data_IF_883287839678
#
_entry.id   IF_883287839678
#
_cell.length_a   1.000
_cell.length_b   1.000
_cell.length_c   1.000
_cell.angle_alpha   90.00
_cell.angle_beta   90.00
_cell.angle_gamma   90.00
#
_symmetry.space_group_name_H-M   'P 1'
#
loop_
_entity.id
_entity.type
_entity.pdbx_description
1 polymer ?
#
# COMPACT_ATOMS: atom_id res chain seq x y z
N UNK A 1 -20.15 64.51 26.91
CA UNK A 1 -20.53 64.25 26.01
C UNK A 1 -19.05 63.73 24.96
N UNK A 2 -19.22 62.79 24.47
CA UNK A 2 -18.37 62.05 23.58
C UNK A 2 -18.04 62.32 22.14
N UNK A 3 -16.73 62.99 21.85
CA UNK A 3 -16.85 63.87 20.29
C UNK A 3 -17.27 63.20 19.38
N UNK A 4 -18.16 63.29 18.64
CA UNK A 4 -18.47 62.50 17.12
C UNK A 4 -17.20 61.43 16.63
N UNK A 5 -16.20 62.36 16.44
CA UNK A 5 -15.09 61.99 15.69
C UNK A 5 -14.52 60.66 16.78
N UNK A 6 -14.55 61.26 18.03
CA UNK A 6 -13.72 59.44 18.78
C UNK A 6 -15.08 58.31 18.45
N UNK A 7 -15.98 58.10 18.66
CA UNK A 7 -17.21 57.11 18.32
C UNK A 7 -16.88 55.90 16.90
N UNK A 8 -16.97 57.04 16.34
CA UNK A 8 -16.30 56.46 14.47
C UNK A 8 -15.18 56.15 14.67
N UNK A 9 -13.83 56.52 15.55
CA UNK A 9 -12.83 56.09 15.09
C UNK A 9 -12.73 54.69 15.89
N UNK A 10 -13.13 54.20 17.23
CA UNK A 10 -13.40 53.52 17.92
C UNK A 10 -14.13 52.26 17.18
N UNK A 11 -15.54 52.80 16.77
CA UNK A 11 -16.14 51.46 15.59
C UNK A 11 -15.43 51.26 14.32
N UNK A 12 -14.79 51.96 13.63
CA UNK A 12 -13.31 51.44 12.56
C UNK A 12 -12.56 50.54 13.66
N UNK A 13 -12.24 50.94 14.51
CA UNK A 13 -10.87 49.78 15.35
C UNK A 13 -11.49 48.88 16.24
N UNK A 14 -12.76 48.79 16.07
CA UNK A 14 -13.18 47.59 16.57
C UNK A 14 -13.88 46.54 15.23
N UNK A 15 -13.94 47.31 14.07
CA UNK A 15 -14.39 46.42 13.00
C UNK A 15 -12.71 46.00 12.19
N UNK A 16 -11.97 46.75 12.54
CA UNK A 16 -10.61 46.26 12.16
C UNK A 16 -10.11 45.25 12.51
N UNK A 17 -10.07 45.01 13.99
CA UNK A 17 -10.11 43.78 14.64
C UNK A 17 -10.75 42.38 14.32
N UNK A 18 -12.16 42.79 13.84
CA UNK A 18 -13.21 41.76 13.77
C UNK A 18 -12.58 41.56 12.42
N UNK A 19 -11.94 42.02 11.54
CA UNK A 19 -11.76 41.01 9.87
C UNK A 19 -10.02 40.60 10.04
N UNK A 20 -9.50 40.40 11.42
CA UNK A 20 -8.04 39.99 11.55
C UNK A 20 -8.21 38.49 12.43
N UNK A 21 -9.40 38.66 12.64
CA UNK A 21 -9.33 37.41 13.19
C UNK A 21 -9.76 36.17 12.45
N UNK A 22 -10.23 36.28 11.48
CA UNK A 22 -10.42 35.31 10.74
C UNK A 22 -9.94 34.43 9.66
N UNK A 23 -8.55 34.13 10.80
CA UNK A 23 -7.79 32.60 10.18
C UNK A 23 -8.78 31.82 9.42
N UNK A 24 -8.79 30.68 8.65
CA UNK A 24 -9.54 29.76 7.88
C UNK A 24 -9.74 28.73 9.26
N UNK A 25 -10.93 27.91 9.55
CA UNK A 25 -11.05 27.52 10.19
C UNK A 25 -10.68 26.31 10.02
N UNK A 26 -10.98 25.39 11.26
CA UNK A 26 -10.43 23.48 11.22
C UNK A 26 -10.45 23.15 9.95
N UNK A 27 -11.91 23.05 9.62
CA UNK A 27 -12.94 23.12 8.47
C UNK A 27 -12.11 22.76 7.30
N UNK A 28 -11.89 24.37 7.30
CA UNK A 28 -11.72 24.90 5.75
C UNK A 28 -10.15 24.47 5.60
N UNK A 29 -9.36 24.51 6.67
CA UNK A 29 -7.84 23.56 6.93
C UNK A 29 -7.47 22.29 6.39
N UNK A 30 -8.68 21.54 6.48
CA UNK A 30 -8.56 20.09 6.67
C UNK A 30 -9.49 20.25 4.75
N UNK A 31 -9.99 20.93 4.26
CA UNK A 31 -10.30 20.63 3.04
C UNK A 31 -10.01 20.76 2.15
N UNK A 32 -8.84 21.79 2.34
CA UNK A 32 -7.55 22.71 1.78
C UNK A 32 -6.73 21.66 1.39
N UNK A 33 -6.17 20.73 2.91
CA UNK A 33 -5.58 19.87 2.94
C UNK A 33 -6.01 18.41 2.10
N UNK A 34 -7.18 18.13 1.94
CA UNK A 34 -7.63 17.28 1.46
C UNK A 34 -7.79 17.90 -0.62
N UNK A 35 -7.77 18.80 -0.60
CA UNK A 35 -8.02 19.22 -1.96
C UNK A 35 -6.44 19.27 -2.42
N UNK A 36 -5.60 19.89 -1.84
CA UNK A 36 -4.15 19.54 -1.94
C UNK A 36 -3.25 18.38 -2.54
N UNK A 37 -4.01 17.17 -1.53
CA UNK A 37 -3.27 15.73 -1.45
C UNK A 37 -4.54 15.24 -2.44
N UNK A 38 -5.54 15.73 -3.06
CA UNK A 38 -5.77 14.97 -4.53
C UNK A 38 -5.12 15.91 -5.59
N UNK A 39 -4.97 17.01 -6.28
CA UNK A 39 -3.72 18.11 -6.73
C UNK A 39 -2.54 16.64 -7.08
N UNK A 40 -1.88 16.82 -6.15
CA UNK A 40 -1.02 15.74 -5.73
C UNK A 40 -0.96 14.55 -6.54
N UNK A 41 -1.76 14.40 -5.66
CA UNK A 41 -2.08 12.14 -6.15
C UNK A 41 -2.26 12.15 -7.83
N UNK A 42 -3.25 13.35 -8.40
CA UNK A 42 -3.39 13.04 -9.76
C UNK A 42 -2.01 13.56 -10.70
N UNK A 43 -1.13 14.52 -9.82
CA UNK A 43 -0.45 14.91 -10.83
C UNK A 43 0.92 13.77 -10.86
N UNK A 44 1.16 13.46 -9.55
CA UNK A 44 2.06 11.48 -9.72
C UNK A 44 1.21 10.53 -10.83
N UNK A 45 -0.12 10.94 -10.64
CA UNK A 45 -0.40 9.48 -11.54
C UNK A 45 -0.19 9.80 -12.91
N UNK A 46 0.06 11.29 -13.57
CA UNK A 46 0.07 11.86 -14.96
C UNK A 46 1.50 11.56 -14.91
N UNK A 47 2.52 11.75 -14.24
CA UNK A 47 4.07 11.25 -14.26
C UNK A 47 4.20 9.63 -14.21
N UNK A 48 3.61 8.85 -13.86
CA UNK A 48 3.74 7.00 -13.73
C UNK A 48 3.41 7.36 -14.92
N UNK A 49 2.16 7.46 -15.53
CA UNK A 49 1.34 6.98 -16.76
C UNK A 49 2.52 7.44 -18.32
N UNK A 50 3.62 8.36 -18.01
CA UNK A 50 4.37 8.47 -19.34
C UNK A 50 5.28 7.26 -19.03
N UNK A 51 5.83 6.82 -18.13
CA UNK A 51 6.58 5.67 -18.27
C UNK A 51 8.28 5.86 -18.28
N UNK A 52 8.54 7.23 -18.14
CA UNK A 52 9.77 8.13 -18.77
C UNK A 52 10.38 8.04 -17.02
N UNK A 53 11.49 7.57 -16.99
CA UNK A 53 12.24 7.10 -15.11
C UNK A 53 12.31 8.32 -14.56
N UNK A 54 12.79 9.67 -15.38
CA UNK A 54 12.78 11.00 -15.14
C UNK A 54 11.92 11.42 -13.95
N UNK A 55 10.59 11.45 -15.16
CA UNK A 55 9.35 11.78 -14.34
C UNK A 55 8.69 10.89 -13.49
N UNK A 56 9.09 9.69 -12.96
CA UNK A 56 8.94 8.89 -12.13
C UNK A 56 9.48 9.18 -10.45
N UNK A 57 10.77 9.90 -10.89
CA UNK A 57 11.85 10.85 -9.83
C UNK A 57 11.28 12.20 -9.51
N UNK A 58 10.66 12.91 -10.76
CA UNK A 58 9.46 13.91 -10.31
C UNK A 58 8.55 13.39 -9.45
N UNK A 59 8.05 12.59 -9.43
CA UNK A 59 6.04 11.85 -8.97
C UNK A 59 6.90 11.77 -7.67
N UNK A 60 8.22 10.25 -7.31
CA UNK A 60 8.87 10.07 -5.94
C UNK A 60 8.66 11.21 -4.91
N UNK A 61 9.17 12.88 -5.36
CA UNK A 61 9.49 13.40 -4.54
C UNK A 61 8.08 14.33 -4.65
N UNK A 62 7.03 14.39 -4.79
CA UNK A 62 5.48 14.25 -4.78
C UNK A 62 4.97 13.64 -4.01
N UNK A 63 5.15 12.35 -4.40
CA UNK A 63 4.84 11.30 -3.42
C UNK A 63 5.33 11.46 -1.72
N UNK A 64 6.61 12.20 -1.95
CA UNK A 64 7.20 12.43 -0.54
C UNK A 64 6.56 13.55 0.51
N UNK A 65 5.50 14.61 -0.39
CA UNK A 65 4.56 15.96 0.08
C UNK A 65 3.59 14.91 0.41
N UNK A 66 3.31 14.23 -0.56
CA UNK A 66 1.79 13.53 -0.18
C UNK A 66 1.73 12.79 0.91
N UNK A 67 2.61 12.15 1.09
CA UNK A 67 3.19 10.94 2.64
C UNK A 67 3.02 12.04 3.61
N UNK A 68 3.71 13.20 3.87
CA UNK A 68 3.59 14.47 4.99
C UNK A 68 1.91 15.04 5.05
N UNK A 69 1.82 15.29 4.13
CA UNK A 69 0.64 16.10 4.04
C UNK A 69 -0.99 15.76 4.60
N UNK A 70 -0.95 14.06 4.33
CA UNK A 70 -2.14 13.24 4.37
C UNK A 70 -1.26 12.11 5.19
N UNK A 71 -2.06 12.14 6.58
CA UNK A 71 -1.48 10.71 7.88
C UNK A 71 -2.93 10.23 7.95
N UNK A 72 -3.98 10.27 6.83
CA UNK A 72 -4.78 8.89 7.15
C UNK A 72 -4.59 7.73 7.07
N UNK A 73 -4.62 6.83 7.41
CA UNK A 73 -3.86 5.62 7.43
C UNK A 73 -4.14 4.79 6.45
N UNK A 74 -5.63 4.84 5.81
CA UNK A 74 -5.83 4.05 4.41
C UNK A 74 -5.21 5.13 3.72
N UNK A 75 -5.14 6.22 3.80
CA UNK A 75 -4.34 6.86 2.21
C UNK A 75 -3.21 6.75 2.40
N UNK A 76 -2.67 6.64 3.69
CA UNK A 76 -0.86 6.39 3.44
C UNK A 76 -0.42 5.19 2.98
N UNK A 77 -1.45 3.87 3.25
CA UNK A 77 -1.50 2.60 2.99
C UNK A 77 -1.01 3.10 1.15
N UNK A 78 -2.04 3.37 0.41
CA UNK A 78 -2.31 3.83 -0.72
C UNK A 78 -0.97 4.60 -1.40
N UNK A 79 -0.63 5.33 -0.91
CA UNK A 79 0.57 5.89 -0.90
C UNK A 79 1.56 5.49 -0.80
N UNK A 80 2.20 4.90 -0.01
CA UNK A 80 3.11 3.53 -0.15
C UNK A 80 3.27 2.45 -1.02
N UNK A 81 2.42 2.33 -1.46
CA UNK A 81 1.75 1.25 -2.84
C UNK A 81 1.80 1.57 -4.02
N UNK A 82 1.82 3.31 -4.21
CA UNK A 82 1.86 4.27 -5.42
C UNK A 82 3.55 4.24 -5.50
N UNK A 83 4.54 4.23 -4.38
CA UNK A 83 5.31 4.33 -4.43
C UNK A 83 6.21 3.31 -4.73
N UNK A 84 5.62 1.79 -4.25
CA UNK A 84 6.49 0.51 -4.30
C UNK A 84 6.24 0.44 -6.13
N UNK A 85 5.01 0.63 -6.57
CA UNK A 85 4.72 0.94 -7.97
C UNK A 85 5.82 1.28 -8.91
N UNK A 86 6.45 3.04 -8.59
CA UNK A 86 7.11 3.69 -8.82
C UNK A 86 8.61 3.43 -9.42
N UNK A 87 9.00 2.32 -7.85
CA UNK A 87 10.55 1.60 -7.62
C UNK A 87 10.55 0.46 -8.34
N UNK A 88 9.23 -0.16 -8.62
CA UNK A 88 9.25 -1.44 -9.89
C UNK A 88 9.31 -0.59 -11.38
N UNK A 89 8.46 0.36 -11.41
CA UNK A 89 8.86 0.75 -12.83
C UNK A 89 10.30 1.38 -12.99
N UNK A 90 11.12 1.67 -12.18
CA UNK A 90 12.60 2.05 -12.06
C UNK A 90 13.55 0.90 -12.19
N UNK A 91 12.63 -0.51 -11.72
CA UNK A 91 13.86 -1.57 -12.23
C UNK A 91 14.78 -1.51 -10.63
N UNK A 92 13.99 -0.60 -9.39
CA UNK A 92 14.64 -0.91 -8.03
C UNK A 92 13.88 -1.64 -7.02
N UNK A 93 14.06 -3.16 -7.65
CA UNK A 93 13.22 -3.90 -6.83
C UNK A 93 13.26 -4.60 -5.68
N UNK A 94 14.70 -4.57 -5.05
CA UNK A 94 15.01 -4.45 -3.62
C UNK A 94 14.30 -3.40 -2.59
N UNK A 95 14.18 -1.98 -3.78
CA UNK A 95 13.96 -0.73 -2.78
C UNK A 95 11.93 -0.56 -2.86
N UNK A 96 11.61 -1.54 -3.74
CA UNK A 96 10.01 -1.65 -3.90
C UNK A 96 9.71 -2.37 -2.72
N UNK A 97 10.34 -3.80 -2.72
CA UNK A 97 10.27 -4.36 -1.32
C UNK A 97 10.50 -3.71 -0.06
N UNK A 98 11.28 -2.90 0.11
CA UNK A 98 11.81 -2.60 1.52
C UNK A 98 10.32 -1.13 1.65
N UNK A 99 10.44 -0.62 0.79
CA UNK A 99 9.00 -0.06 0.99
C UNK A 99 8.00 -0.16 1.25
N UNK A 100 7.52 -1.47 0.53
CA UNK A 100 6.39 -2.25 0.75
C UNK A 100 6.12 -2.36 1.90
N UNK A 101 7.33 -2.77 3.38
CA UNK A 101 7.09 -2.93 4.57
C UNK A 101 6.32 -1.67 5.17
N UNK A 102 6.49 -0.59 4.79
CA UNK A 102 5.63 0.81 5.37
C UNK A 102 4.42 0.75 5.15
N UNK A 103 3.85 0.09 4.11
CA UNK A 103 2.39 -0.21 3.54
C UNK A 103 2.07 -1.59 4.59
N UNK A 104 2.61 -2.65 4.47
CA UNK A 104 2.03 -3.87 5.08
C UNK A 104 1.98 -3.36 6.38
N UNK A 105 2.34 -2.68 7.43
CA UNK A 105 2.31 -2.32 8.97
C UNK A 105 1.40 -1.64 9.12
N UNK A 106 1.08 -0.84 8.25
CA UNK A 106 -0.71 -0.30 8.29
C UNK A 106 -2.02 -1.48 8.12
N UNK A 107 -1.84 -2.54 7.81
CA UNK A 107 -2.63 -3.08 7.51
C UNK A 107 -2.78 -3.94 9.07
N UNK A 108 -4.15 -4.70 9.24
CA UNK A 108 -4.51 -5.23 10.52
C UNK A 108 -3.59 -6.48 10.82
N UNK A 109 -3.29 -7.04 11.97
CA UNK A 109 -2.23 -8.42 11.91
C UNK A 109 -2.17 -9.62 11.21
N UNK A 110 -3.81 -9.32 11.64
CA UNK A 110 -4.39 -10.99 10.41
C UNK A 110 -4.61 -10.57 9.04
N UNK A 111 -4.38 -9.56 8.32
CA UNK A 111 -4.38 -9.27 7.00
C UNK A 111 -3.30 -10.54 6.22
N UNK A 112 -4.51 -11.37 5.36
CA UNK A 112 -3.33 -12.33 4.38
C UNK A 112 -2.21 -11.15 3.30
N UNK A 113 -2.42 -10.01 2.93
CA UNK A 113 -1.36 -9.48 2.59
C UNK A 113 0.07 -8.98 3.48
N UNK A 114 -0.19 -8.62 4.61
CA UNK A 114 0.63 -8.77 5.52
C UNK A 114 1.06 -9.59 5.72
N UNK A 115 0.27 -10.72 6.41
CA UNK A 115 1.02 -11.96 7.10
C UNK A 115 1.90 -12.39 5.51
N UNK A 116 1.42 -12.63 4.33
CA UNK A 116 2.23 -12.94 3.22
C UNK A 116 3.76 -12.43 2.86
N UNK A 117 3.69 -10.61 2.98
CA UNK A 117 4.76 -10.01 2.92
C UNK A 117 5.48 -10.83 3.76
N UNK A 118 5.37 -10.58 4.92
CA UNK A 118 6.52 -11.30 6.13
C UNK A 118 7.04 -12.39 6.20
N UNK A 119 5.96 -13.73 5.68
CA UNK A 119 6.36 -14.85 5.15
C UNK A 119 7.49 -14.59 3.95
N UNK A 120 7.38 -13.67 3.12
CA UNK A 120 8.54 -13.42 2.12
C UNK A 120 9.77 -13.05 2.38
N UNK A 121 9.75 -12.04 3.54
CA UNK A 121 10.15 -11.81 4.20
C UNK A 121 11.53 -12.21 4.64
N UNK A 122 10.79 -13.12 5.90
CA UNK A 122 11.36 -14.25 6.53
C UNK A 122 11.78 -15.16 5.89
N UNK A 123 11.57 -15.44 4.66
CA UNK A 123 12.10 -16.64 3.41
C UNK A 123 13.81 -16.42 3.05
N UNK A 124 13.43 -14.70 2.62
CA UNK A 124 14.64 -13.90 1.66
C UNK A 124 15.94 -14.04 3.26
N UNK A 125 15.19 -13.40 4.39
CA UNK A 125 16.35 -13.57 5.46
C UNK A 125 16.58 -14.58 6.01
N UNK A 126 16.64 -15.87 5.25
CA UNK A 126 17.04 -17.60 5.63
C UNK A 126 16.25 -18.01 7.23
N UNK A 127 15.13 -16.96 7.79
CA UNK A 127 14.00 -17.40 8.76
C UNK A 127 13.07 -18.14 8.53
N UNK A 128 13.59 -19.84 8.13
CA UNK A 128 12.90 -20.62 7.57
C UNK A 128 11.35 -20.62 8.31
N UNK A 129 11.48 -21.20 9.69
CA UNK A 129 10.54 -21.34 10.71
C UNK A 129 9.93 -19.95 10.55
N UNK A 130 9.77 -19.00 10.34
CA UNK A 130 9.10 -17.69 10.87
C UNK A 130 8.14 -17.68 9.31
N UNK A 131 9.04 -18.16 8.19
CA UNK A 131 8.69 -17.93 7.00
C UNK A 131 7.42 -18.95 6.82
N UNK A 132 7.72 -20.05 7.02
CA UNK A 132 6.36 -21.24 7.16
C UNK A 132 4.90 -20.79 8.11
N UNK A 133 5.55 -20.26 9.48
CA UNK A 133 4.81 -20.11 10.28
C UNK A 133 3.86 -18.57 9.42
N UNK A 134 4.20 -17.73 8.88
CA UNK A 134 3.87 -16.48 8.23
C UNK A 134 2.65 -17.31 7.34
N UNK A 135 3.42 -18.00 6.17
CA UNK A 135 2.89 -18.66 5.02
C UNK A 135 1.03 -19.24 5.46
N UNK A 136 1.56 -20.60 6.70
CA UNK A 136 0.33 -21.12 7.21
C UNK A 136 -0.62 -20.06 8.01
N UNK A 137 -0.25 -19.05 8.56
CA UNK A 137 -1.43 -17.43 8.97
C UNK A 137 -1.88 -17.32 7.64
N UNK A 138 -1.42 -17.20 6.71
CA UNK A 138 -1.84 -16.11 5.96
C UNK A 138 -2.88 -17.19 4.95
N UNK A 139 -2.23 -18.53 4.87
CA UNK A 139 -3.88 -18.79 3.80
C UNK A 139 -4.64 -19.21 4.87
N UNK A 140 -4.67 -19.30 6.27
CA UNK A 140 -5.76 -19.31 6.78
C UNK A 140 -6.57 -17.88 7.23
N UNK A 141 -5.97 -17.07 7.08
CA UNK A 141 -6.76 -15.40 6.77
C UNK A 141 -7.46 -15.19 5.29
N UNK A 142 -6.52 -16.09 4.22
CA UNK A 142 -7.32 -16.34 3.33
C UNK A 142 -8.60 -16.63 3.46
N UNK A 143 -8.61 -17.88 3.57
CA UNK A 143 -9.72 -18.78 4.14
C UNK A 143 -10.61 -18.32 4.73
N UNK A 144 -10.54 -17.46 5.84
CA UNK A 144 -11.46 -16.92 7.12
C UNK A 144 -11.93 -15.73 5.72
N UNK A 145 -11.67 -14.93 5.36
CA UNK A 145 -12.01 -13.90 4.36
C UNK A 145 -13.11 -14.57 3.26
N UNK A 146 -12.52 -15.70 2.83
CA UNK A 146 -13.78 -16.67 2.07
C UNK A 146 -14.71 -16.79 2.37
N UNK A 147 -14.68 -16.97 3.86
CA UNK A 147 -15.93 -17.60 4.33
C UNK A 147 -16.61 -16.62 4.65
N UNK A 148 -15.95 -15.35 5.10
CA UNK A 148 -16.67 -13.99 5.08
C UNK A 148 -17.32 -13.11 3.70
N UNK A 149 -17.04 -13.52 2.94
CA UNK A 149 -17.41 -13.35 1.44
C UNK A 149 -16.52 -12.34 0.72
N UNK A 150 -15.31 -12.03 1.57
CA UNK A 150 -14.45 -11.72 0.66
C UNK A 150 -13.39 -11.77 -0.69
N UNK A 151 -14.91 -12.54 -1.58
CA UNK A 151 -14.58 -12.50 -2.89
C UNK A 151 -13.43 -13.17 -3.50
N UNK A 152 -12.92 -12.88 -5.03
CA UNK A 152 -11.80 -13.18 -5.91
C UNK A 152 -10.57 -12.76 -5.32
N UNK A 153 -10.71 -11.80 -4.52
CA UNK A 153 -8.68 -10.93 -4.40
C UNK A 153 -8.13 -12.21 -3.15
N UNK A 154 -9.25 -12.24 -1.77
CA UNK A 154 -8.71 -14.06 -1.12
C UNK A 154 -7.90 -15.25 -2.14
N UNK A 155 -9.17 -14.75 -3.24
CA UNK A 155 -8.61 -16.66 -3.98
C UNK A 155 -7.22 -16.12 -4.72
N UNK A 156 -7.55 -15.47 -4.90
CA UNK A 156 -6.20 -15.09 -5.94
C UNK A 156 -5.29 -15.24 -4.84
N UNK A 157 -5.15 -14.34 -3.87
CA UNK A 157 -3.93 -14.21 -3.11
C UNK A 157 -3.65 -15.43 -2.65
N UNK A 158 -4.74 -16.48 -2.50
CA UNK A 158 -4.37 -17.95 -1.74
C UNK A 158 -3.97 -18.65 -2.67
N UNK A 159 -4.05 -18.40 -4.21
CA UNK A 159 -3.03 -19.31 -4.99
C UNK A 159 -1.93 -18.81 -5.61
N UNK A 160 -1.56 -17.38 -5.15
CA UNK A 160 -0.64 -16.68 -5.61
C UNK A 160 0.63 -17.15 -4.45
N UNK A 161 -0.30 -17.34 -3.28
CA UNK A 161 0.61 -17.99 -1.79
C UNK A 161 1.30 -18.95 -2.12
N UNK A 162 0.16 -20.46 -2.52
CA UNK A 162 0.23 -21.51 -2.30
C UNK A 162 1.81 -21.87 -3.97
N UNK A 163 1.30 -21.20 -5.35
CA UNK A 163 2.31 -20.98 -6.08
C UNK A 163 3.60 -20.78 -5.78
N UNK A 164 3.37 -19.30 -4.76
CA UNK A 164 5.05 -18.89 -4.54
C UNK A 164 5.69 -20.06 -3.64
N UNK A 165 5.14 -20.96 -2.95
CA UNK A 165 5.92 -22.52 -2.26
C UNK A 165 5.85 -23.42 -2.86
N UNK A 166 5.54 -23.69 -4.60
CA UNK A 166 5.57 -24.46 -4.95
C UNK A 166 4.59 -25.07 -5.13
N UNK A 167 3.99 -25.02 -4.91
CA UNK A 167 2.56 -26.31 -4.53
C UNK A 167 1.40 -25.82 -5.77
N UNK A 168 1.64 -25.68 -7.22
CA UNK A 168 1.28 -25.00 -8.08
C UNK A 168 -0.24 -26.03 -8.65
N UNK A 169 -0.19 -27.68 -8.20
CA UNK A 169 -1.28 -28.21 -8.47
C UNK A 169 -2.40 -27.75 -7.49
N UNK A 170 -1.99 -27.69 -6.18
CA UNK A 170 -2.92 -26.97 -5.10
C UNK A 170 -3.29 -25.66 -5.49
N UNK A 171 -2.48 -24.86 -5.95
CA UNK A 171 -3.12 -23.57 -6.16
C UNK A 171 -3.74 -23.27 -7.24
N UNK A 172 -3.72 -24.16 -8.71
CA UNK A 172 -4.43 -24.60 -9.35
C UNK A 172 -6.07 -25.32 -9.12
N UNK A 173 -5.84 -26.05 -8.34
CA UNK A 173 -7.19 -26.51 -7.46
C UNK A 173 -8.10 -25.87 -7.13
N UNK A 174 -7.59 -24.87 -6.18
CA UNK A 174 -7.84 -23.43 -5.11
C UNK A 174 -9.19 -22.95 -6.10
N UNK A 175 -8.11 -21.86 -7.57
CA UNK A 175 -9.30 -21.65 -8.41
C UNK A 175 -10.65 -22.52 -9.29
N UNK A 176 -10.19 -23.75 -9.58
CA UNK A 176 -11.13 -24.73 -10.35
C UNK A 176 -12.14 -25.14 -9.55
N UNK A 177 -12.20 -25.49 -7.58
CA UNK A 177 -13.09 -25.63 -7.07
C UNK A 177 -13.82 -24.24 -6.68
N UNK A 178 -13.26 -23.14 -6.50
CA UNK A 178 -14.39 -22.10 -6.96
C UNK A 178 -14.96 -21.55 -7.88
N UNK A 179 -14.27 -22.41 -8.96
CA UNK A 179 -15.09 -22.23 -10.31
C UNK A 179 -16.16 -23.11 -10.46
N UNK A 180 -15.89 -24.39 -9.93
CA UNK A 180 -17.02 -25.61 -10.21
C UNK A 180 -18.02 -25.17 -9.21
N UNK A 181 -18.23 -23.93 -8.00
CA UNK A 181 -19.15 -23.70 -7.66
C UNK A 181 -19.88 -22.26 -7.70
N UNK A 182 -19.48 -21.88 -8.49
CA UNK A 182 -19.85 -20.37 -9.10
C UNK A 182 -19.43 -20.27 -10.55
N UNK A 183 -20.17 -21.55 -11.53
CA UNK A 183 -20.16 -21.88 -12.93
C UNK A 183 -20.51 -20.89 -13.84
N UNK A 184 -21.51 -19.95 -13.18
CA UNK A 184 -21.93 -18.46 -14.19
C UNK A 184 -21.09 -17.15 -14.13
N UNK A 185 -19.68 -17.40 -13.38
CA UNK A 185 -18.81 -16.31 -12.89
C UNK A 185 -18.05 -16.54 -14.33
N UNK A 186 -17.45 -15.47 -15.09
CA UNK A 186 -17.06 -15.72 -16.05
C UNK A 186 -15.53 -15.00 -15.72
N UNK A 187 -15.18 -14.56 -15.06
CA UNK A 187 -14.33 -14.16 -13.76
C UNK A 187 -13.38 -15.59 -13.80
N UNK A 188 -14.09 -16.58 -12.61
CA UNK A 188 -13.49 -17.07 -12.50
C UNK A 188 -13.16 -18.47 -13.32
N UNK A 189 -14.51 -18.44 -14.42
CA UNK A 189 -14.33 -19.37 -15.19
C UNK A 189 -12.88 -18.70 -16.57
N UNK A 190 -12.42 -17.90 -16.83
CA UNK A 190 -11.29 -17.13 -17.21
C UNK A 190 -9.86 -17.30 -16.49
N UNK A 191 -10.37 -17.21 -15.06
CA UNK A 191 -8.91 -17.87 -14.27
C UNK A 191 -8.81 -19.43 -14.31
N UNK A 192 -10.12 -20.15 -13.98
CA UNK A 192 -9.56 -21.30 -14.21
C UNK A 192 -9.46 -22.18 -15.50
N UNK A 193 -9.14 -21.98 -16.86
CA UNK A 193 -9.41 -22.28 -18.03
C UNK A 193 -8.32 -21.59 -19.07
N UNK A 194 -8.22 -20.31 -18.38
CA UNK A 194 -7.60 -19.03 -18.82
C UNK A 194 -5.70 -19.19 -18.28
N UNK A 195 -4.75 -18.99 -19.58
CA UNK A 195 -3.34 -18.56 -18.71
C UNK A 195 -3.11 -17.77 -18.04
N UNK A 196 -3.95 -16.28 -18.32
CA UNK A 196 -3.33 -14.82 -18.12
C UNK A 196 -2.93 -14.59 -16.60
N UNK A 197 -3.94 -15.81 -15.74
CA UNK A 197 -3.94 -15.22 -14.24
C UNK A 197 -2.63 -16.01 -14.09
N UNK A 198 -2.30 -17.13 -14.66
CA UNK A 198 -1.38 -18.04 -14.11
C UNK A 198 0.19 -17.43 -14.63
N UNK A 199 0.05 -16.71 -15.74
CA UNK A 199 1.17 -16.05 -16.17
C UNK A 199 1.57 -14.81 -15.32
N UNK A 200 0.33 -14.22 -14.84
CA UNK A 200 1.06 -13.14 -14.24
C UNK A 200 1.27 -13.79 -12.70
N UNK A 201 1.02 -14.78 -12.05
CA UNK A 201 1.27 -15.05 -10.51
C UNK A 201 2.83 -16.06 -10.61
N UNK A 202 3.18 -16.50 -12.26
CA UNK A 202 4.60 -16.61 -12.27
C UNK A 202 5.08 -15.82 -12.32
N UNK A 203 5.17 -15.15 -13.20
CA UNK A 203 6.09 -13.37 -13.38
C UNK A 203 5.84 -12.59 -11.86
N UNK A 204 4.92 -12.68 -10.95
CA UNK A 204 5.40 -12.20 -10.01
C UNK A 204 6.30 -13.11 -9.11
N UNK A 205 5.68 -14.28 -8.92
CA UNK A 205 6.49 -15.17 -7.93
C UNK A 205 8.00 -15.00 -8.54
N UNK A 206 8.30 -15.29 -9.53
CA UNK A 206 9.68 -15.10 -9.99
C UNK A 206 10.40 -13.69 -9.79
N UNK A 207 9.40 -12.75 -10.34
CA UNK A 207 10.25 -11.56 -9.89
C UNK A 207 10.46 -11.20 -7.72
N UNK A 208 9.42 -11.78 -7.43
CA UNK A 208 9.99 -12.15 -6.01
C UNK A 208 10.88 -12.94 -5.39
N UNK A 209 10.84 -13.87 -6.15
CA UNK A 209 12.26 -14.87 -5.78
C UNK A 209 13.88 -14.39 -6.10
N UNK A 210 13.37 -13.30 -7.25
CA UNK A 210 14.53 -12.87 -7.93
C UNK A 210 15.58 -11.59 -6.44
N UNK A 211 14.42 -10.97 -5.85
CA UNK A 211 14.42 -9.95 -5.24
C UNK A 211 15.65 -10.10 -3.87
N UNK A 212 16.93 -10.04 -3.90
CA UNK A 212 18.06 -10.28 -2.70
C UNK A 212 17.85 -9.03 -1.51
N UNK A 213 17.71 -9.42 -0.67
CA UNK A 213 17.45 -8.50 0.66
C UNK A 213 19.10 -8.51 1.71
N UNK A 214 19.70 -7.59 1.85
CA UNK A 214 20.47 -7.64 2.53
C UNK A 214 20.75 -8.23 4.07
N UNK A 215 21.11 -8.80 4.51
CA UNK A 215 21.28 -9.61 6.17
C UNK A 215 22.02 -8.80 6.64
N UNK A 216 20.95 -8.03 7.63
CA UNK A 216 21.34 -6.91 8.75
C UNK A 216 22.94 -7.45 9.11
N UNK A 217 24.06 -7.20 8.99
CA UNK A 217 25.20 -7.32 9.91
C UNK A 217 25.35 -7.93 10.98
N UNK A 218 25.30 -9.27 11.20
CA UNK A 218 25.80 -10.04 12.27
C UNK A 218 26.12 -8.70 13.06
N UNK A 219 25.51 -8.39 14.20
CA UNK A 219 26.15 -7.80 15.54
C UNK A 219 26.93 -8.78 15.95
N UNK A 220 28.56 -9.01 15.86
CA UNK A 220 28.57 -10.07 16.68
C UNK A 220 28.78 -9.39 18.36
N UNK A 221 27.82 -9.89 19.21
CA UNK A 221 27.77 -9.72 20.64
C UNK A 221 29.14 -10.24 20.86
N UNK A 222 30.22 -9.39 21.14
CA UNK A 222 31.43 -9.21 21.74
C UNK A 222 30.98 -9.18 23.35
N UNK A 223 30.91 -10.49 23.86
CA UNK A 223 30.67 -10.62 25.23
C UNK A 223 31.94 -10.77 25.72
N UNK A 224 32.44 -9.38 25.69
CA UNK A 224 34.02 -9.71 26.75
C UNK A 224 33.57 -9.55 28.10
N UNK A 225 33.98 -10.69 28.73
CA UNK A 225 34.38 -11.31 30.00
C UNK A 225 35.15 -9.97 30.54
#
# INVERSE_FOLDING_TARGET
MMNYSKKIMLMLVTASCLLVACGPTPQQKLEEQQRLARELNDSINRLMMTGDSAKIFDALALNDQLLQLDTVRENQFRYYMQRVSMFYQLGRDADAFEIQEKAMVLLPEDNYDRLNYFAIKNEKLGNTEKAEFFFTMALEACDEALEHGAGKDALINKAAILYYQGKKDEAHKVIEDAYLQHQDDEDLKSMATGSGIWDEIEASTQKMKAIKLEQPAKTDSIHKH
#
